data_IF_617022634595
#
_entry.id   IF_617022634595
#
_cell.length_a   1.000
_cell.length_b   1.000
_cell.length_c   1.000
_cell.angle_alpha   90.00
_cell.angle_beta   90.00
_cell.angle_gamma   90.00
#
_symmetry.space_group_name_H-M   'P 1'
#
loop_
_entity.id
_entity.type
_entity.pdbx_description
1 polymer ?
#
# COMPACT_ATOMS: atom_id res chain seq x y z
N UNK A 1 -9.06 -37.07 -14.18
CA UNK A 1 -8.09 -37.92 -13.20
C UNK A 1 -9.20 -38.86 -12.62
N UNK A 2 -10.01 -38.35 -11.74
CA UNK A 2 -10.97 -39.21 -10.59
C UNK A 2 -11.87 -39.54 -11.52
N UNK A 3 -12.66 -39.48 -12.90
CA UNK A 3 -13.96 -40.33 -12.89
C UNK A 3 -15.00 -39.35 -12.57
N UNK A 4 -15.06 -38.33 -11.77
CA UNK A 4 -15.95 -37.83 -10.52
C UNK A 4 -16.59 -36.69 -11.49
N UNK A 5 -17.78 -36.58 -11.24
CA UNK A 5 -17.86 -34.99 -11.50
C UNK A 5 -17.39 -33.75 -10.71
N UNK A 6 -17.44 -32.61 -11.50
CA UNK A 6 -17.15 -31.80 -10.07
C UNK A 6 -17.69 -31.02 -9.14
N UNK A 7 -19.46 -31.69 -8.87
CA UNK A 7 -20.20 -31.48 -7.66
C UNK A 7 -20.03 -32.53 -6.71
N UNK A 8 -19.46 -33.92 -7.37
CA UNK A 8 -19.75 -34.85 -6.50
C UNK A 8 -17.88 -35.23 -5.84
N UNK A 9 -17.17 -34.14 -6.27
CA UNK A 9 -15.59 -33.81 -5.48
C UNK A 9 -16.09 -32.59 -5.14
N UNK A 10 -16.79 -31.61 -5.09
CA UNK A 10 -17.07 -30.65 -4.24
C UNK A 10 -18.21 -30.89 -2.98
N UNK A 11 -18.53 -32.12 -3.42
CA UNK A 11 -19.65 -32.81 -1.76
C UNK A 11 -18.52 -33.62 -1.18
N UNK A 12 -17.24 -34.39 -1.80
CA UNK A 12 -16.37 -35.00 -0.89
C UNK A 12 -15.53 -33.69 -0.23
N UNK A 13 -15.44 -32.87 -0.85
CA UNK A 13 -14.34 -32.05 -0.31
C UNK A 13 -15.07 -30.44 0.45
N UNK A 14 -16.03 -30.66 1.24
CA UNK A 14 -16.77 -30.04 1.93
C UNK A 14 -16.19 -29.78 2.85
N UNK A 15 -16.04 -28.08 3.44
CA UNK A 15 -14.92 -27.56 3.77
C UNK A 15 -13.28 -27.67 3.57
N UNK A 16 -13.35 -28.15 2.84
CA UNK A 16 -11.54 -27.74 2.14
C UNK A 16 -12.11 -27.32 0.85
N UNK A 17 -12.85 -27.10 0.32
CA UNK A 17 -13.07 -26.22 -0.72
C UNK A 17 -14.52 -25.43 -0.59
N UNK A 18 -14.37 -24.58 -1.04
CA UNK A 18 -15.90 -23.38 -0.88
C UNK A 18 -16.39 -22.86 -2.55
N UNK A 19 -17.64 -22.83 -2.52
CA UNK A 19 -18.06 -22.33 -3.99
C UNK A 19 -18.54 -20.73 -4.09
N UNK A 20 -17.49 -19.90 -4.26
CA UNK A 20 -17.46 -18.35 -4.26
C UNK A 20 -19.21 -18.17 -4.95
N UNK A 21 -19.68 -17.14 -4.01
CA UNK A 21 -21.61 -16.78 -4.52
C UNK A 21 -20.93 -15.80 -5.64
N UNK A 22 -21.87 -16.26 -6.85
CA UNK A 22 -22.13 -15.15 -8.18
C UNK A 22 -20.23 -15.15 -8.99
N UNK A 23 -19.55 -16.33 -8.96
CA UNK A 23 -18.68 -16.39 -9.64
C UNK A 23 -18.50 -17.45 -10.44
N UNK A 24 -18.28 -17.50 -11.70
CA UNK A 24 -18.48 -18.21 -12.67
C UNK A 24 -17.33 -19.05 -13.38
N UNK A 25 -16.70 -20.37 -13.75
CA UNK A 25 -15.60 -20.45 -14.54
C UNK A 25 -16.11 -19.59 -15.99
N UNK A 26 -14.68 -19.89 -16.77
CA UNK A 26 -15.09 -19.78 -18.31
C UNK A 26 -16.27 -20.57 -19.05
N UNK A 27 -16.35 -21.74 -18.57
CA UNK A 27 -17.05 -22.76 -18.81
C UNK A 27 -18.87 -22.52 -18.06
N UNK A 28 -19.07 -21.57 -17.45
CA UNK A 28 -20.62 -21.75 -16.77
C UNK A 28 -20.50 -22.45 -15.20
N UNK A 29 -19.22 -23.01 -15.16
CA UNK A 29 -19.39 -23.72 -13.90
C UNK A 29 -19.31 -23.17 -12.73
N UNK A 30 -19.98 -23.45 -11.59
CA UNK A 30 -19.35 -22.69 -10.64
C UNK A 30 -17.68 -22.74 -10.01
N UNK A 31 -17.39 -21.67 -10.03
CA UNK A 31 -16.24 -21.22 -9.21
C UNK A 31 -15.72 -21.62 -7.78
N UNK A 32 -14.29 -22.27 -7.61
CA UNK A 32 -14.41 -22.77 -6.01
C UNK A 32 -12.91 -22.64 -5.89
N UNK A 33 -12.50 -22.29 -4.54
CA UNK A 33 -11.42 -21.61 -3.93
C UNK A 33 -11.28 -22.76 -2.33
N UNK A 34 -9.57 -22.75 -2.51
CA UNK A 34 -9.97 -23.52 -1.08
C UNK A 34 -10.10 -22.77 0.12
N UNK A 35 -9.98 -23.60 1.38
CA UNK A 35 -10.64 -22.92 2.41
C UNK A 35 -9.91 -21.69 2.82
N UNK A 36 -8.17 -21.63 2.98
CA UNK A 36 -6.92 -20.73 3.36
C UNK A 36 -7.47 -19.50 2.35
N UNK A 37 -7.99 -19.11 1.40
CA UNK A 37 -8.29 -18.26 0.27
C UNK A 37 -9.48 -17.96 0.62
N UNK A 38 -10.47 -18.74 0.57
CA UNK A 38 -12.06 -18.29 1.00
C UNK A 38 -11.99 -17.66 2.21
N UNK A 39 -11.16 -18.13 3.60
CA UNK A 39 -11.63 -17.53 5.38
C UNK A 39 -10.53 -16.69 5.08
N UNK A 40 -10.33 -15.78 4.27
CA UNK A 40 -9.34 -14.83 4.37
C UNK A 40 -9.14 -14.11 3.29
N UNK A 41 -8.51 -12.75 3.54
CA UNK A 41 -9.00 -11.44 2.84
C UNK A 41 -10.06 -10.40 3.54
N UNK A 42 -10.98 -10.24 3.27
CA UNK A 42 -12.32 -8.92 3.76
C UNK A 42 -13.40 -10.29 3.90
N UNK A 43 -13.53 -10.76 4.66
CA UNK A 43 -14.42 -12.08 5.58
C UNK A 43 -16.07 -11.36 6.28
N UNK A 44 -16.00 -10.09 6.33
CA UNK A 44 -17.22 -9.74 6.75
C UNK A 44 -17.94 -9.31 5.75
N UNK A 45 -17.15 -8.65 4.32
CA UNK A 45 -17.74 -8.75 2.95
C UNK A 45 -18.23 -9.95 2.73
N UNK A 46 -17.43 -11.58 2.36
CA UNK A 46 -17.38 -12.52 2.32
C UNK A 46 -19.19 -13.03 2.97
N UNK A 47 -19.01 -12.64 4.07
CA UNK A 47 -20.16 -13.46 5.08
C UNK A 47 -21.39 -12.79 4.75
N UNK A 48 -21.53 -11.87 4.27
CA UNK A 48 -22.61 -11.09 3.70
C UNK A 48 -23.19 -10.89 1.94
N UNK A 49 -22.05 -11.73 1.82
CA UNK A 49 -22.29 -12.83 0.40
C UNK A 49 -23.10 -14.03 0.55
N UNK A 50 -22.46 -14.22 1.27
CA UNK A 50 -22.95 -15.88 1.81
C UNK A 50 -24.36 -15.73 2.23
N UNK A 51 -24.35 -14.94 2.80
CA UNK A 51 -26.03 -15.09 3.57
C UNK A 51 -26.80 -14.45 2.34
N UNK A 52 -26.64 -13.68 1.37
CA UNK A 52 -27.50 -13.15 0.74
C UNK A 52 -27.73 -14.26 -0.18
N UNK A 53 -26.63 -15.03 -0.75
CA UNK A 53 -26.85 -16.33 -1.55
C UNK A 53 -27.18 -17.50 -0.81
N UNK A 54 -27.24 -17.57 0.89
CA UNK A 54 -27.94 -18.92 0.94
C UNK A 54 -29.50 -19.14 1.49
N UNK A 55 -30.16 -17.17 1.38
CA UNK A 55 -31.38 -16.77 1.32
C UNK A 55 -31.97 -17.51 -0.29
N UNK A 56 -31.31 -17.72 -1.31
CA UNK A 56 -31.21 -17.93 -2.51
C UNK A 56 -31.32 -19.40 -2.91
N UNK A 57 -29.70 -20.16 -2.09
CA UNK A 57 -29.37 -21.36 -2.65
C UNK A 57 -29.09 -21.92 -1.39
N UNK A 58 -29.56 -22.84 -0.35
CA UNK A 58 -29.39 -23.74 0.89
C UNK A 58 -28.35 -23.61 1.09
N UNK A 59 -27.67 -24.43 -0.19
CA UNK A 59 -26.15 -24.72 -0.41
C UNK A 59 -25.19 -24.20 0.19
N UNK A 60 -25.35 -22.72 0.26
CA UNK A 60 -24.38 -21.84 0.83
C UNK A 60 -24.11 -21.74 2.39
N UNK A 61 -25.54 -22.40 2.89
CA UNK A 61 -25.29 -22.15 4.42
C UNK A 61 -23.82 -22.68 5.19
N UNK A 62 -23.36 -23.87 4.62
CA UNK A 62 -21.58 -23.97 4.99
C UNK A 62 -20.96 -23.20 4.63
N UNK A 63 -20.66 -22.25 4.04
CA UNK A 63 -19.73 -20.71 3.62
C UNK A 63 -20.42 -19.87 4.72
N UNK A 64 -21.66 -19.75 5.18
CA UNK A 64 -21.65 -18.71 6.13
C UNK A 64 -21.52 -19.31 7.66
N UNK A 65 -22.12 -20.67 7.94
CA UNK A 65 -21.16 -21.26 9.07
C UNK A 65 -19.41 -20.92 8.80
N UNK A 66 -18.49 -21.36 8.03
CA UNK A 66 -17.41 -21.02 8.08
C UNK A 66 -16.88 -19.78 8.21
N UNK A 67 -17.67 -18.76 7.25
CA UNK A 67 -17.17 -17.62 7.58
C UNK A 67 -17.42 -16.86 8.76
N UNK A 68 -18.69 -17.11 9.50
CA UNK A 68 -19.17 -16.58 10.92
C UNK A 68 -18.19 -17.47 11.79
N UNK A 69 -17.18 -18.57 11.65
CA UNK A 69 -16.21 -19.14 12.06
C UNK A 69 -15.04 -18.53 12.22
N UNK A 70 -14.95 -17.72 10.93
CA UNK A 70 -13.41 -17.06 10.61
C UNK A 70 -13.39 -15.56 10.72
N UNK A 71 -14.50 -14.99 11.53
CA UNK A 71 -14.69 -13.15 11.45
C UNK A 71 -13.73 -12.91 12.69
N UNK A 72 -12.82 -12.02 12.46
CA UNK A 72 -12.16 -11.16 13.63
C UNK A 72 -13.37 -10.73 14.68
N UNK A 73 -12.47 -11.05 15.99
CA UNK A 73 -12.95 -10.51 17.21
C UNK A 73 -13.23 -9.11 16.77
N UNK A 74 -14.58 -8.20 17.36
CA UNK A 74 -15.03 -7.15 17.28
C UNK A 74 -14.12 -6.28 18.32
N UNK A 75 -13.42 -5.16 18.11
CA UNK A 75 -12.36 -4.61 19.06
C UNK A 75 -13.63 -3.49 19.52
N UNK A 76 -13.28 -2.98 20.97
CA UNK A 76 -14.09 -2.19 21.80
C UNK A 76 -12.87 -0.96 21.47
N UNK A 77 -14.36 0.47 22.08
CA UNK A 77 -13.16 1.74 21.68
C UNK A 77 -11.60 1.90 22.74
N UNK A 78 -11.86 0.98 23.40
CA UNK A 78 -10.07 1.09 24.64
C UNK A 78 -9.34 0.32 23.61
N UNK A 79 -9.46 -0.76 22.78
CA UNK A 79 -8.57 -1.56 21.75
C UNK A 79 -7.99 -0.72 20.46
N UNK A 80 -9.03 0.06 20.04
CA UNK A 80 -8.77 1.17 18.88
C UNK A 80 -8.11 1.93 19.14
N UNK A 81 -7.15 1.92 18.64
CA UNK A 81 -5.73 3.36 18.56
C UNK A 81 -6.40 4.22 17.78
N UNK A 82 -6.63 5.12 18.02
CA UNK A 82 -6.97 6.34 17.61
C UNK A 82 -5.66 7.30 17.28
N UNK A 83 -5.97 8.35 16.25
CA UNK A 83 -4.47 9.38 16.31
C UNK A 83 -5.07 10.67 15.03
N UNK A 84 -4.84 11.71 15.41
CA UNK A 84 -5.17 12.41 14.06
C UNK A 84 -4.79 11.98 12.60
N UNK A 85 -5.67 12.78 11.83
CA UNK A 85 -5.06 12.51 10.48
C UNK A 85 -5.17 10.39 9.95
N UNK A 86 -5.91 10.22 11.25
CA UNK A 86 -6.18 8.80 10.29
C UNK A 86 -7.41 8.78 9.48
N UNK A 87 -7.27 8.16 8.49
CA UNK A 87 -7.95 8.59 7.09
C UNK A 87 -9.34 7.96 6.92
N UNK A 88 -9.96 6.89 8.07
CA UNK A 88 -11.19 6.23 8.14
C UNK A 88 -11.56 7.01 9.09
N UNK A 89 -11.49 8.03 9.87
CA UNK A 89 -11.93 9.21 10.62
C UNK A 89 -12.88 10.24 9.76
N UNK A 90 -13.88 10.41 9.28
CA UNK A 90 -14.52 11.11 8.61
C UNK A 90 -14.46 12.70 8.44
N UNK A 91 -13.82 13.46 7.94
CA UNK A 91 -13.42 15.05 7.97
C UNK A 91 -14.43 15.72 8.79
N UNK A 92 -16.12 15.55 8.79
CA UNK A 92 -17.03 15.90 9.47
C UNK A 92 -16.49 16.20 11.21
N UNK A 93 -16.23 14.75 11.53
CA UNK A 93 -15.76 14.49 13.14
C UNK A 93 -14.42 15.32 13.60
N UNK A 94 -13.57 15.07 12.37
CA UNK A 94 -12.04 16.47 12.57
C UNK A 94 -12.73 17.97 12.73
N UNK A 95 -13.70 18.50 11.95
CA UNK A 95 -14.23 19.51 12.17
C UNK A 95 -14.84 19.80 13.15
N UNK A 96 -16.05 18.76 13.44
CA UNK A 96 -16.46 18.97 14.85
C UNK A 96 -15.99 19.15 16.25
N UNK A 97 -14.53 18.32 16.25
CA UNK A 97 -13.85 18.79 17.41
C UNK A 97 -13.01 19.47 17.11
N UNK A 98 -12.32 20.22 16.21
CA UNK A 98 -11.96 21.60 15.65
C UNK A 98 -13.03 22.80 16.54
N UNK A 99 -14.42 22.85 16.13
CA UNK A 99 -15.20 23.76 16.74
C UNK A 99 -15.35 24.06 18.36
N UNK A 100 -15.10 22.57 18.68
CA UNK A 100 -16.03 22.26 20.07
C UNK A 100 -14.89 22.91 20.74
N UNK A 101 -13.61 22.28 20.41
CA UNK A 101 -11.90 22.54 21.43
C UNK A 101 -11.26 24.17 21.62
N UNK A 102 -11.71 24.00 20.19
CA UNK A 102 -11.25 25.58 19.95
C UNK A 102 -12.11 26.97 20.28
N UNK A 103 -13.15 26.74 20.87
CA UNK A 103 -15.17 27.83 21.05
C UNK A 103 -14.48 28.50 19.41
N UNK A 104 -14.43 27.87 18.47
CA UNK A 104 -14.64 28.34 17.27
C UNK A 104 -15.96 29.03 16.98
N UNK A 105 -15.71 30.73 17.22
CA UNK A 105 -17.15 31.40 17.19
C UNK A 105 -17.67 30.78 15.54
N UNK A 106 -19.37 31.03 15.82
CA UNK A 106 -20.57 30.35 15.01
C UNK A 106 -20.45 31.12 13.69
N UNK A 107 -20.24 32.58 13.58
CA UNK A 107 -19.97 33.19 12.32
C UNK A 107 -18.77 32.96 11.69
N UNK A 108 -17.39 32.55 12.48
CA UNK A 108 -16.45 31.84 11.52
C UNK A 108 -16.78 30.41 11.29
N UNK A 109 -17.92 29.84 11.46
CA UNK A 109 -17.57 28.31 11.20
C UNK A 109 -18.06 27.67 9.98
N UNK A 110 -19.21 28.98 9.16
CA UNK A 110 -19.08 28.77 7.41
C UNK A 110 -17.65 29.29 7.03
N UNK A 111 -16.74 29.98 7.54
CA UNK A 111 -15.51 30.29 6.36
C UNK A 111 -14.13 29.69 7.09
N UNK A 112 -14.06 28.59 8.25
CA UNK A 112 -12.84 27.89 8.39
C UNK A 112 -13.67 26.17 8.68
N UNK A 113 -13.15 25.56 7.31
CA UNK A 113 -13.88 24.22 7.18
C UNK A 113 -12.43 23.43 6.50
N UNK A 114 -12.64 21.82 7.51
CA UNK A 114 -12.08 20.53 7.24
C UNK A 114 -12.21 20.08 6.05
N UNK A 115 -10.82 20.26 4.72
CA UNK A 115 -10.90 18.66 4.03
C UNK A 115 -10.09 18.14 3.99
N UNK A 116 -10.00 17.64 3.12
CA UNK A 116 -9.41 16.32 2.81
C UNK A 116 -9.50 15.29 1.39
N UNK A 117 -8.10 15.75 0.48
CA UNK A 117 -7.86 15.33 -0.79
C UNK A 117 -7.25 14.03 -0.12
N UNK A 118 -8.09 12.70 -0.98
CA UNK A 118 -7.81 11.10 -1.30
C UNK A 118 -6.93 10.83 -2.43
N UNK A 119 -6.92 12.32 -3.19
CA UNK A 119 -5.46 11.82 -4.24
C UNK A 119 -4.01 12.59 -3.94
N UNK A 120 -4.13 13.65 -3.28
CA UNK A 120 -2.79 13.98 -2.27
C UNK A 120 -2.44 13.50 -0.96
N UNK A 121 -3.88 12.67 -0.33
CA UNK A 121 -3.53 12.08 1.08
C UNK A 121 -3.45 13.42 1.89
N UNK A 122 -3.91 15.09 1.49
CA UNK A 122 -3.85 15.98 2.23
C UNK A 122 -4.57 16.50 3.33
N UNK A 123 -4.69 16.96 4.41
CA UNK A 123 -5.96 17.72 5.13
C UNK A 123 -5.10 19.09 5.10
N UNK A 124 -6.52 20.36 4.69
CA UNK A 124 -6.74 21.04 4.77
C UNK A 124 -7.58 22.08 5.68
N UNK A 125 -6.88 22.93 6.10
CA UNK A 125 -8.06 23.69 7.01
C UNK A 125 -8.10 25.45 6.38
N UNK A 126 -9.17 25.30 5.46
CA UNK A 126 -9.50 26.68 4.83
C UNK A 126 -9.90 27.89 6.02
N UNK A 127 -9.62 28.93 5.90
CA UNK A 127 -10.08 30.04 6.63
C UNK A 127 -8.90 30.23 7.58
N UNK A 128 -8.02 29.76 8.32
CA UNK A 128 -7.47 29.42 9.29
C UNK A 128 -6.89 30.39 10.05
N UNK A 129 -6.64 31.32 8.62
CA UNK A 129 -5.74 32.99 9.30
C UNK A 129 -7.15 33.76 9.57
N UNK A 130 -8.49 33.55 9.20
CA UNK A 130 -9.57 34.70 9.57
C UNK A 130 -9.87 34.85 11.18
N UNK A 131 -8.95 34.21 12.22
CA UNK A 131 -9.72 33.83 13.75
C UNK A 131 -8.52 35.45 13.96
N UNK A 132 -8.97 35.74 14.85
CA UNK A 132 -8.80 37.43 15.49
C UNK A 132 -7.24 37.04 16.74
N UNK A 133 -6.64 37.70 16.61
CA UNK A 133 -5.04 37.73 17.53
C UNK A 133 -5.54 37.64 18.87
N UNK A 134 -7.10 38.34 19.30
CA UNK A 134 -7.05 37.90 20.66
C UNK A 134 -7.76 37.04 21.36
N UNK A 135 -8.03 35.97 20.59
CA UNK A 135 -8.79 34.56 20.52
C UNK A 135 -8.06 33.87 21.80
N UNK A 136 -8.30 33.93 22.53
CA UNK A 136 -7.26 32.79 23.83
C UNK A 136 -7.35 31.47 23.42
N UNK A 137 -8.54 30.97 22.37
CA UNK A 137 -7.99 29.32 22.40
C UNK A 137 -7.20 29.21 21.33
N UNK A 138 -8.14 30.03 20.19
CA UNK A 138 -6.66 29.98 19.20
C UNK A 138 -4.74 30.29 19.06
N UNK A 139 -5.06 30.96 20.21
CA UNK A 139 -3.68 31.28 20.23
C UNK A 139 -2.74 31.60 21.59
N UNK A 140 -3.47 31.14 22.25
CA UNK A 140 -2.90 30.66 23.90
C UNK A 140 -3.25 29.61 24.51
N UNK A 141 -4.29 28.97 24.03
CA UNK A 141 -4.49 27.91 24.92
C UNK A 141 -4.03 26.15 23.76
N UNK A 142 -4.27 26.19 22.46
CA UNK A 142 -3.96 25.65 21.84
C UNK A 142 -2.96 26.26 20.59
N UNK A 143 -2.73 27.07 20.51
CA UNK A 143 -1.62 28.13 19.73
C UNK A 143 -0.58 28.80 20.58
N UNK A 144 0.22 29.35 19.81
CA UNK A 144 1.51 30.21 19.93
C UNK A 144 1.13 31.80 18.72
N UNK A 145 1.44 32.50 19.17
CA UNK A 145 1.55 34.45 18.62
C UNK A 145 2.12 33.98 17.05
N UNK A 146 3.07 32.95 17.05
CA UNK A 146 3.28 32.73 15.57
C UNK A 146 3.28 31.31 15.14
N UNK A 147 2.05 30.61 15.59
CA UNK A 147 1.19 29.67 14.41
C UNK A 147 0.22 29.00 15.87
N UNK A 148 -1.31 29.31 15.01
CA UNK A 148 -2.28 29.75 15.99
C UNK A 148 -2.96 27.91 15.33
N UNK A 149 -3.49 27.57 16.60
CA UNK A 149 -4.19 26.21 17.05
C UNK A 149 -4.60 25.77 15.72
N UNK A 150 -5.52 26.41 14.58
CA UNK A 150 -6.00 25.74 13.33
C UNK A 150 -4.56 25.07 12.16
N UNK A 151 -3.92 26.02 12.20
CA UNK A 151 -2.32 25.53 11.46
C UNK A 151 -1.74 24.54 12.19
N UNK A 152 -1.46 24.51 13.61
CA UNK A 152 -0.83 23.46 14.56
C UNK A 152 -1.51 22.26 14.09
N UNK A 153 -3.14 22.03 14.02
CA UNK A 153 -4.20 21.27 13.48
C UNK A 153 -3.98 20.51 12.35
N UNK A 154 -3.67 21.48 10.91
CA UNK A 154 -3.70 20.99 10.07
C UNK A 154 -1.97 20.39 9.81
N UNK A 155 -0.95 21.02 10.44
CA UNK A 155 0.26 20.19 10.45
C UNK A 155 0.08 18.71 11.37
N UNK A 156 -0.89 18.51 12.50
CA UNK A 156 -0.78 17.48 12.60
C UNK A 156 -1.31 16.57 12.09
N UNK A 157 -2.41 16.84 11.72
CA UNK A 157 -3.52 15.83 10.78
C UNK A 157 -2.35 15.34 9.62
N UNK A 158 -1.32 16.19 9.18
CA UNK A 158 -0.30 15.84 8.04
C UNK A 158 0.81 14.92 8.22
N UNK A 159 0.66 14.64 9.75
CA UNK A 159 1.90 14.21 10.46
C UNK A 159 3.27 15.10 10.32
N UNK A 160 3.15 16.10 10.28
CA UNK A 160 4.44 16.80 10.14
C UNK A 160 4.65 17.91 11.59
N UNK A 161 5.52 17.69 11.76
CA UNK A 161 6.03 18.20 13.28
C UNK A 161 6.31 20.40 12.92
N UNK A 162 5.65 21.04 13.89
CA UNK A 162 5.65 22.48 13.61
C UNK A 162 6.93 22.57 14.05
N UNK A 163 7.06 23.78 12.70
CA UNK A 163 8.49 24.03 12.77
C UNK A 163 8.32 26.23 12.29
N UNK A 164 9.15 26.53 13.61
CA UNK A 164 8.71 28.14 12.98
C UNK A 164 10.59 28.99 13.46
N UNK A 165 10.57 29.46 12.25
CA UNK A 165 11.36 29.89 11.44
C UNK A 165 11.54 31.41 12.05
N UNK A 166 12.73 32.33 12.33
CA UNK A 166 13.15 34.02 11.75
C UNK A 166 13.82 33.75 10.48
N UNK A 167 13.42 34.66 10.16
CA UNK A 167 14.14 35.49 8.97
C UNK A 167 15.11 36.61 9.20
N UNK A 168 16.44 36.20 9.14
CA UNK A 168 17.63 36.34 9.64
C UNK A 168 18.00 37.54 8.26
N UNK A 169 18.99 38.88 8.22
CA UNK A 169 19.11 39.32 7.29
C UNK A 169 21.09 38.98 7.65
N UNK A 170 21.33 38.61 6.62
CA UNK A 170 23.42 38.52 6.85
C UNK A 170 23.34 39.68 6.19
N UNK A 171 24.91 39.84 6.30
CA UNK A 171 25.62 41.08 6.21
C UNK A 171 26.38 41.13 5.00
N UNK A 172 25.30 40.57 4.05
CA UNK A 172 25.82 40.77 2.28
C UNK A 172 23.98 41.30 1.87
N UNK A 173 22.94 41.35 3.06
CA UNK A 173 21.49 41.84 2.80
C UNK A 173 20.84 40.73 2.36
N UNK A 174 21.23 39.60 2.31
CA UNK A 174 20.59 38.12 1.82
C UNK A 174 19.51 37.84 3.25
N UNK A 175 18.61 37.78 2.77
CA UNK A 175 17.54 36.65 3.57
C UNK A 175 17.79 35.11 4.38
N UNK A 176 18.16 34.88 5.34
CA UNK A 176 18.26 32.96 5.41
C UNK A 176 17.04 32.91 6.61
N UNK A 177 16.71 31.75 6.41
CA UNK A 177 15.83 31.16 7.53
C UNK A 177 16.24 30.00 8.31
N UNK A 178 16.18 31.02 9.74
CA UNK A 178 16.61 30.02 10.84
C UNK A 178 15.75 29.55 11.88
N UNK A 179 16.01 27.93 12.23
CA UNK A 179 14.79 27.53 13.24
C UNK A 179 14.94 28.46 14.50
N UNK A 180 13.99 28.89 14.77
CA UNK A 180 13.78 29.20 16.23
C UNK A 180 13.50 27.94 17.34
N UNK A 181 14.26 27.87 17.69
CA UNK A 181 14.13 26.32 18.76
C UNK A 181 13.26 26.76 19.93
N UNK A 182 12.77 27.69 20.20
CA UNK A 182 12.39 27.80 21.85
C UNK A 182 10.81 28.48 21.08
N UNK A 183 10.41 28.91 20.30
CA UNK A 183 9.11 29.26 19.47
C UNK A 183 8.52 27.78 18.59
N UNK A 184 9.55 27.03 18.18
CA UNK A 184 9.23 25.50 18.02
C UNK A 184 8.81 24.68 18.82
N UNK A 185 10.04 24.83 20.07
CA UNK A 185 9.18 23.65 21.04
C UNK A 185 8.03 23.74 21.92
N UNK A 186 7.69 25.36 22.15
CA UNK A 186 6.35 25.72 22.81
C UNK A 186 5.38 25.35 21.70
N UNK A 187 5.27 25.63 20.14
CA UNK A 187 4.39 24.81 19.20
C UNK A 187 3.98 23.10 19.37
N UNK A 188 5.37 22.41 19.50
CA UNK A 188 5.36 21.25 19.68
C UNK A 188 4.37 20.81 21.00
N UNK A 189 4.72 21.57 22.38
CA UNK A 189 3.68 21.72 23.41
C UNK A 189 2.18 21.56 22.80
N UNK A 190 1.92 22.57 21.96
CA UNK A 190 1.04 23.00 21.81
C UNK A 190 0.37 21.56 20.84
N UNK A 191 1.03 21.24 19.98
CA UNK A 191 0.65 20.12 19.21
C UNK A 191 0.25 19.18 20.10
N UNK A 192 1.26 18.78 20.81
CA UNK A 192 0.91 17.70 21.66
C UNK A 192 -0.62 17.52 22.10
N UNK A 193 -0.85 18.64 23.24
CA UNK A 193 -1.89 19.15 23.73
C UNK A 193 -3.40 18.76 22.98
N UNK A 194 -2.96 19.19 21.61
CA UNK A 194 -4.48 18.94 20.96
C UNK A 194 -4.65 17.68 20.58
N UNK A 195 -3.65 16.95 20.12
CA UNK A 195 -3.28 15.55 19.93
C UNK A 195 -4.07 14.90 21.21
N UNK A 196 -3.96 15.26 22.42
CA UNK A 196 -4.34 14.71 23.87
C UNK A 196 -6.07 15.02 23.77
N UNK A 197 -6.12 16.12 23.43
CA UNK A 197 -7.66 16.73 23.48
C UNK A 197 -8.30 16.12 22.69
N UNK A 198 -7.73 15.28 21.28
CA UNK A 198 -8.49 15.07 20.34
C UNK A 198 -8.38 13.70 20.82
N UNK A 199 -7.83 12.52 21.04
CA UNK A 199 -8.22 10.84 22.09
C UNK A 199 -9.39 11.51 23.01
N UNK A 200 -9.04 12.40 23.89
CA UNK A 200 -10.36 13.05 25.41
C UNK A 200 -11.52 12.67 24.66
N UNK A 201 -11.86 13.64 23.41
CA UNK A 201 -12.87 14.04 22.65
C UNK A 201 -14.00 13.14 22.32
N UNK A 202 -12.91 12.12 21.17
CA UNK A 202 -13.16 11.31 20.12
C UNK A 202 -14.17 9.89 20.81
N UNK A 203 -14.15 9.99 22.42
CA UNK A 203 -14.57 8.44 22.38
C UNK A 203 -15.47 8.95 23.84
N UNK A 204 -15.56 10.21 24.28
CA UNK A 204 -16.37 11.33 25.54
C UNK A 204 -17.93 10.56 24.77
N UNK A 205 -18.15 10.77 23.99
CA UNK A 205 -19.55 11.06 23.34
C UNK A 205 -20.03 9.45 22.89
N UNK A 206 -21.07 9.16 23.99
CA UNK A 206 -21.57 7.54 23.21
C UNK A 206 -21.69 7.25 21.88
N UNK A 207 -22.82 8.21 21.09
CA UNK A 207 -22.90 7.68 20.11
C UNK A 207 -21.95 7.93 19.50
N UNK A 208 -21.18 9.04 19.13
CA UNK A 208 -19.98 8.78 18.40
C UNK A 208 -19.41 7.86 18.53
N UNK A 209 -19.31 7.48 19.75
CA UNK A 209 -18.23 5.81 20.26
C UNK A 209 -18.67 4.93 19.66
N UNK A 210 -19.79 4.77 19.69
CA UNK A 210 -21.05 3.56 18.94
C UNK A 210 -20.75 3.45 17.63
N UNK A 211 -20.77 4.57 16.86
CA UNK A 211 -20.73 4.85 15.55
C UNK A 211 -19.49 4.56 14.88
N UNK A 212 -18.16 5.27 15.64
CA UNK A 212 -16.70 4.91 14.98
C UNK A 212 -16.24 3.27 15.20
N UNK A 213 -16.63 2.74 16.83
CA UNK A 213 -16.30 1.56 16.95
C UNK A 213 -16.89 0.47 15.79
N UNK A 214 -18.42 0.50 15.54
CA UNK A 214 -18.97 -0.31 14.56
C UNK A 214 -18.32 -0.15 12.92
N UNK A 215 -17.96 1.23 12.50
CA UNK A 215 -17.20 1.55 11.24
C UNK A 215 -16.16 1.24 11.48
N UNK A 216 -14.76 1.33 12.36
CA UNK A 216 -13.60 0.80 12.45
C UNK A 216 -13.38 -0.97 12.06
N UNK A 217 -14.61 -1.33 13.02
CA UNK A 217 -15.06 -3.17 12.94
C UNK A 217 -15.29 -3.44 11.51
N UNK A 218 -16.16 -2.67 10.65
CA UNK A 218 -16.33 -3.13 9.72
C UNK A 218 -15.56 -2.72 8.30
N UNK A 219 -14.92 -2.01 8.54
CA UNK A 219 -13.48 -1.24 7.37
C UNK A 219 -12.11 -1.93 7.93
N UNK A 220 -11.69 -1.32 8.90
CA UNK A 220 -10.55 -1.49 9.20
C UNK A 220 -10.20 -2.92 9.84
N UNK A 221 -10.87 -3.35 10.57
CA UNK A 221 -11.25 -4.89 11.24
C UNK A 221 -11.73 -6.20 10.58
N UNK A 222 -11.97 -5.86 9.53
CA UNK A 222 -12.27 -6.81 8.50
C UNK A 222 -11.67 -7.93 7.67
N UNK A 223 -10.64 -7.89 7.66
CA UNK A 223 -9.88 -8.40 6.81
C UNK A 223 -9.10 -9.75 8.12
N UNK A 224 -9.14 -10.93 7.52
CA UNK A 224 -8.07 -12.04 8.07
C UNK A 224 -7.06 -12.16 7.13
N UNK A 225 -5.81 -12.14 7.57
CA UNK A 225 -4.34 -12.69 6.87
C UNK A 225 -4.67 -14.49 6.11
N UNK A 226 -4.23 -14.55 5.02
CA UNK A 226 -4.29 -15.70 4.53
C UNK A 226 -2.64 -16.17 4.95
N UNK A 227 -3.19 -17.40 5.77
CA UNK A 227 -2.17 -18.25 6.12
C UNK A 227 -1.73 -19.56 5.07
N UNK A 228 -0.55 -19.28 4.91
CA UNK A 228 0.31 -20.66 3.81
C UNK A 228 1.30 -21.44 4.57
N UNK A 229 0.78 -22.76 4.50
CA UNK A 229 1.41 -23.64 4.74
C UNK A 229 2.50 -24.61 3.87
N UNK A 230 3.71 -24.15 4.29
CA UNK A 230 4.45 -24.99 3.07
C UNK A 230 5.31 -25.93 3.65
N UNK A 231 4.86 -26.68 4.46
CA UNK A 231 5.22 -28.03 5.27
C UNK A 231 5.42 -29.33 4.28
N UNK A 232 4.48 -29.61 2.95
CA UNK A 232 4.20 -30.21 2.22
C UNK A 232 5.22 -30.22 1.18
N UNK A 233 5.74 -29.28 0.99
CA UNK A 233 6.29 -28.46 -0.15
C UNK A 233 7.77 -29.96 -0.24
N UNK A 234 7.96 -29.89 -1.42
CA UNK A 234 9.52 -30.56 -1.36
C UNK A 234 10.31 -30.30 -2.32
N UNK A 235 11.56 -29.72 -2.32
CA UNK A 235 12.23 -28.86 -3.60
C UNK A 235 13.78 -29.86 -4.13
N UNK A 236 13.05 -30.32 -5.13
CA UNK A 236 13.65 -31.21 -6.33
C UNK A 236 14.97 -30.88 -6.74
N UNK A 237 15.96 -31.14 -6.36
CA UNK A 237 17.57 -31.07 -6.61
C UNK A 237 18.51 -29.89 -6.05
N UNK A 238 17.27 -29.45 -5.08
CA UNK A 238 18.27 -28.78 -3.46
C UNK A 238 19.39 -29.21 -3.20
N UNK A 239 20.19 -29.24 -2.25
CA UNK A 239 21.54 -29.11 -1.98
C UNK A 239 20.75 -30.30 -0.71
N UNK A 240 21.02 -31.87 -0.65
CA UNK A 240 20.65 -31.95 1.19
C UNK A 240 21.26 -31.86 1.83
N UNK A 241 22.47 -30.93 1.77
CA UNK A 241 23.07 -30.87 3.18
C UNK A 241 22.34 -29.41 3.92
N UNK A 242 21.17 -29.02 3.09
CA UNK A 242 20.58 -27.36 3.43
C UNK A 242 19.34 -28.16 3.99
N UNK A 243 18.30 -27.48 5.04
CA UNK A 243 17.36 -28.07 5.28
C UNK A 243 16.65 -26.15 5.65
N UNK A 244 15.68 -25.70 4.84
CA UNK A 244 14.80 -25.19 5.19
C UNK A 244 14.06 -24.76 6.42
N UNK A 245 14.10 -23.92 7.01
CA UNK A 245 12.93 -23.49 7.87
C UNK A 245 11.50 -23.50 7.68
N UNK A 246 10.95 -23.91 8.48
CA UNK A 246 9.47 -24.08 8.52
C UNK A 246 9.04 -22.57 7.78
N UNK A 247 9.35 -21.47 8.52
CA UNK A 247 9.04 -19.81 7.80
C UNK A 247 9.30 -19.45 6.75
N UNK A 248 10.33 -20.15 6.25
CA UNK A 248 11.04 -19.79 4.65
C UNK A 248 10.13 -20.53 3.84
N UNK A 249 10.03 -22.12 4.04
CA UNK A 249 8.50 -23.16 3.24
C UNK A 249 7.50 -22.25 3.30
N UNK A 250 6.95 -21.50 4.45
CA UNK A 250 5.53 -20.79 4.52
C UNK A 250 5.84 -19.61 3.50
N UNK A 251 6.89 -18.93 3.31
CA UNK A 251 7.21 -17.85 2.63
C UNK A 251 7.36 -18.38 1.11
N UNK A 252 7.70 -19.61 0.55
CA UNK A 252 7.76 -20.45 -0.22
C UNK A 252 6.25 -20.48 -0.80
N UNK A 253 5.83 -21.12 -0.05
CA UNK A 253 4.25 -21.07 -0.11
C UNK A 253 3.50 -20.02 -0.74
N UNK A 254 3.44 -18.80 0.16
CA UNK A 254 3.32 -18.08 -0.41
C UNK A 254 3.31 -17.28 -1.50
N UNK A 255 5.03 -17.23 -1.77
CA UNK A 255 4.90 -16.82 -3.82
C UNK A 255 4.89 -17.32 -4.21
N UNK A 256 4.12 -19.24 -4.39
CA UNK A 256 3.92 -19.73 -5.25
C UNK A 256 2.23 -19.70 -4.96
N UNK A 257 1.71 -19.92 -4.13
CA UNK A 257 -0.16 -19.31 -4.53
C UNK A 257 -0.73 -18.12 -3.91
N UNK A 258 -0.05 -17.23 -3.28
CA UNK A 258 -0.64 -16.06 -3.43
C UNK A 258 -0.09 -14.86 -4.57
N UNK A 259 0.32 -15.07 -5.48
CA UNK A 259 0.82 -14.16 -6.64
C UNK A 259 1.99 -13.16 -6.02
N UNK A 260 1.68 -12.12 -6.07
CA UNK A 260 2.64 -10.76 -6.09
C UNK A 260 3.07 -11.00 -4.33
N UNK A 261 3.99 -11.10 -3.89
CA UNK A 261 4.55 -11.53 -2.66
C UNK A 261 5.64 -10.16 -2.13
N UNK A 262 5.26 -9.64 -0.99
CA UNK A 262 6.24 -8.95 -0.15
C UNK A 262 6.67 -9.83 0.81
N UNK A 263 8.05 -10.19 1.10
CA UNK A 263 8.67 -11.27 1.47
C UNK A 263 9.58 -9.74 3.33
N UNK A 264 9.19 -9.32 4.02
CA UNK A 264 9.40 -8.15 4.77
C UNK A 264 10.33 -8.75 6.11
N UNK A 265 10.89 -10.07 6.03
CA UNK A 265 11.38 -11.00 6.76
C UNK A 265 12.92 -9.75 7.07
N UNK A 266 13.16 -10.26 8.46
CA UNK A 266 13.96 -9.43 9.19
C UNK A 266 15.53 -9.82 8.48
N UNK A 267 16.58 -9.08 8.83
CA UNK A 267 18.01 -9.38 8.22
C UNK A 267 18.29 -10.69 9.13
N UNK A 268 18.75 -11.38 8.38
CA UNK A 268 19.29 -12.80 8.76
C UNK A 268 18.51 -13.98 8.50
N UNK A 269 16.90 -13.43 8.63
CA UNK A 269 15.77 -14.76 8.06
C UNK A 269 15.95 -15.90 7.15
N UNK A 270 17.09 -15.39 5.80
CA UNK A 270 17.07 -16.19 4.68
C UNK A 270 16.64 -16.09 3.77
N UNK A 271 16.11 -14.62 3.12
CA UNK A 271 15.37 -14.19 2.08
C UNK A 271 16.08 -15.24 1.12
N UNK A 272 16.57 -14.68 0.69
CA UNK A 272 17.64 -15.32 -0.63
C UNK A 272 17.46 -16.91 -0.81
N UNK A 273 17.57 -17.35 -0.19
CA UNK A 273 16.95 -18.84 -0.33
C UNK A 273 15.39 -19.20 -0.27
N UNK A 274 14.49 -18.31 0.51
CA UNK A 274 13.17 -18.20 0.30
C UNK A 274 12.90 -17.99 -1.28
N UNK A 275 13.35 -16.97 -1.85
CA UNK A 275 13.49 -16.53 -3.35
C UNK A 275 13.81 -17.37 -4.31
N UNK A 276 14.97 -17.87 -3.91
CA UNK A 276 15.67 -19.05 -4.63
C UNK A 276 14.89 -20.34 -5.20
N UNK A 277 14.80 -20.76 -3.77
CA UNK A 277 13.80 -22.03 -3.93
C UNK A 277 12.63 -22.07 -3.96
N UNK A 278 11.72 -20.67 -3.92
CA UNK A 278 10.32 -20.55 -4.57
C UNK A 278 10.33 -20.29 -6.13
N UNK A 279 11.66 -20.10 -7.05
CA UNK A 279 11.97 -19.79 -8.06
C UNK A 279 12.12 -21.08 -8.79
N UNK A 280 12.90 -21.66 -8.11
CA UNK A 280 13.37 -23.23 -8.81
C UNK A 280 11.57 -24.24 -8.61
N UNK A 281 10.98 -24.10 -7.39
CA UNK A 281 9.70 -24.89 -7.24
C UNK A 281 8.80 -24.37 -8.02
N UNK A 282 8.68 -23.24 -8.57
CA UNK A 282 7.81 -22.21 -9.68
C UNK A 282 8.08 -22.87 -11.14
N UNK A 283 9.19 -23.07 -11.47
CA UNK A 283 9.92 -23.76 -12.58
C UNK A 283 9.66 -24.94 -12.35
N UNK A 284 9.90 -25.89 -11.64
CA UNK A 284 9.09 -27.02 -11.56
C UNK A 284 7.99 -27.43 -12.01
N UNK A 285 7.24 -26.81 -11.25
CA UNK A 285 5.26 -26.63 -11.26
C UNK A 285 4.83 -26.23 -12.34
N UNK A 286 6.24 -25.31 -13.43
CA UNK A 286 5.28 -24.99 -14.87
C UNK A 286 5.03 -23.70 -15.18
N UNK A 287 4.88 -23.00 -13.86
CA UNK A 287 4.52 -21.68 -13.49
C UNK A 287 4.95 -21.21 -14.55
N UNK A 288 6.29 -20.86 -14.33
CA UNK A 288 7.50 -20.15 -14.91
C UNK A 288 8.46 -21.09 -15.62
N UNK A 289 9.22 -20.60 -17.01
CA UNK A 289 10.35 -21.30 -17.68
C UNK A 289 11.73 -20.83 -17.26
N UNK A 290 12.02 -19.24 -16.86
CA UNK A 290 12.91 -18.98 -16.19
C UNK A 290 12.55 -17.88 -15.44
N UNK A 291 13.62 -17.55 -14.48
CA UNK A 291 13.54 -16.67 -13.05
C UNK A 291 14.12 -15.46 -13.32
N UNK A 292 13.64 -14.04 -13.29
CA UNK A 292 14.84 -13.03 -13.10
C UNK A 292 15.34 -12.47 -11.66
N UNK A 293 16.64 -12.22 -11.30
CA UNK A 293 16.54 -11.63 -10.11
C UNK A 293 17.44 -10.08 -10.15
N UNK A 294 16.83 -8.78 -9.84
CA UNK A 294 17.00 -8.06 -9.79
C UNK A 294 17.76 -7.76 -8.10
N UNK A 295 19.02 -7.37 -8.60
CA UNK A 295 19.68 -7.20 -7.16
C UNK A 295 20.28 -5.88 -6.87
N UNK A 296 20.88 -5.42 -6.03
CA UNK A 296 21.87 -4.17 -6.00
C UNK A 296 22.78 -4.95 -6.83
N UNK A 297 23.93 -3.89 -7.40
CA UNK A 297 24.66 -4.02 -8.60
C UNK A 297 26.22 -5.00 -7.63
N UNK A 298 26.58 -4.67 -6.32
CA UNK A 298 27.51 -5.20 -5.36
C UNK A 298 27.19 -6.49 -5.09
N UNK A 299 25.93 -7.21 -5.36
CA UNK A 299 25.10 -8.57 -4.51
C UNK A 299 25.35 -9.47 -5.98
N UNK A 300 25.37 -9.15 -6.99
CA UNK A 300 25.22 -10.36 -8.24
C UNK A 300 26.21 -11.37 -8.13
N UNK A 301 27.16 -11.32 -7.57
CA UNK A 301 28.02 -12.53 -7.46
C UNK A 301 27.86 -12.94 -6.14
N UNK A 302 27.38 -12.55 -5.03
CA UNK A 302 26.95 -13.28 -3.77
C UNK A 302 25.83 -13.99 -4.16
N UNK A 303 24.61 -13.10 -4.77
CA UNK A 303 23.61 -14.03 -5.16
C UNK A 303 23.61 -15.35 -6.13
N UNK A 304 24.93 -15.18 -6.99
CA UNK A 304 25.28 -16.35 -7.76
C UNK A 304 25.45 -17.35 -6.80
N UNK A 305 26.51 -17.08 -5.89
CA UNK A 305 27.07 -18.05 -5.03
C UNK A 305 26.32 -18.94 -4.25
N UNK A 306 25.41 -17.99 -3.39
CA UNK A 306 24.24 -19.12 -2.73
C UNK A 306 23.29 -19.62 -3.09
N UNK A 307 23.15 -19.40 -4.77
CA UNK A 307 21.86 -19.64 -5.77
C UNK A 307 22.77 -21.09 -5.67
N UNK A 308 23.77 -21.18 -6.36
CA UNK A 308 25.11 -22.39 -6.87
C UNK A 308 25.03 -23.01 -4.95
N UNK A 309 24.52 -23.06 -4.33
CA UNK A 309 25.17 -23.00 -3.08
C UNK A 309 23.62 -23.93 -3.01
N UNK A 310 22.85 -23.15 -2.71
CA UNK A 310 21.64 -24.09 -2.61
C UNK A 310 20.82 -25.01 -3.80
N UNK A 311 20.93 -24.77 -5.33
CA UNK A 311 20.93 -25.71 -6.27
C UNK A 311 22.17 -26.05 -6.90
N UNK A 312 23.08 -26.85 -6.89
CA UNK A 312 24.50 -27.14 -7.42
C UNK A 312 24.34 -27.15 -8.88
N UNK A 313 23.42 -27.31 -9.52
CA UNK A 313 23.00 -28.20 -10.75
C UNK A 313 22.52 -26.95 -11.62
N UNK A 314 22.18 -25.83 -10.76
CA UNK A 314 21.47 -25.05 -12.06
C UNK A 314 21.97 -24.24 -12.98
N UNK A 315 21.37 -24.34 -13.84
CA UNK A 315 22.25 -23.64 -14.94
C UNK A 315 21.73 -21.93 -14.83
N UNK A 316 22.68 -20.87 -13.87
CA UNK A 316 22.56 -19.76 -14.13
C UNK A 316 23.15 -18.39 -14.88
N UNK A 317 22.67 -17.51 -15.50
CA UNK A 317 23.56 -16.46 -16.34
C UNK A 317 23.30 -15.45 -15.15
N UNK A 318 24.89 -14.91 -15.17
CA UNK A 318 25.14 -13.66 -14.15
C UNK A 318 25.47 -12.93 -14.85
N UNK A 319 24.90 -11.57 -14.62
CA UNK A 319 24.98 -10.65 -15.71
C UNK A 319 26.18 -9.57 -15.77
N UNK A 320 26.72 -9.50 -16.08
CA UNK A 320 28.35 -8.20 -15.90
C UNK A 320 28.14 -6.97 -16.81
N UNK A 321 28.99 -5.51 -16.06
CA UNK A 321 29.33 -4.51 -16.91
C UNK A 321 29.12 -4.99 -18.47
N UNK A 322 30.27 -5.37 -18.83
CA UNK A 322 30.37 -6.00 -20.26
C UNK A 322 29.18 -6.10 -21.40
N UNK A 323 28.21 -6.65 -20.59
CA UNK A 323 26.36 -7.73 -21.23
C UNK A 323 26.25 -6.13 -21.37
N UNK A 324 26.03 -5.11 -20.78
CA UNK A 324 25.15 -4.32 -21.08
C UNK A 324 25.99 -2.74 -21.57
N UNK A 325 27.15 -3.01 -22.48
CA UNK A 325 27.45 -2.31 -23.18
C UNK A 325 26.81 -1.61 -24.57
N UNK A 326 26.95 -0.74 -25.08
CA UNK A 326 25.80 -0.42 -25.73
C UNK A 326 25.75 -1.75 -27.09
N UNK A 327 27.09 -1.81 -27.63
CA UNK A 327 26.98 -3.01 -28.74
C UNK A 327 27.00 -4.29 -28.33
N UNK A 328 27.00 -4.90 -26.87
CA UNK A 328 26.39 -6.12 -26.80
C UNK A 328 24.97 -6.24 -26.06
N UNK A 329 24.82 -5.02 -25.31
CA UNK A 329 22.82 -5.25 -25.53
C UNK A 329 22.21 -6.05 -25.68
N UNK A 330 22.27 -5.93 -27.31
CA UNK A 330 21.44 -6.39 -27.65
C UNK A 330 21.41 -8.01 -27.96
N UNK A 331 22.80 -8.50 -27.99
CA UNK A 331 23.02 -10.07 -28.46
C UNK A 331 22.57 -10.38 -27.15
N UNK A 332 23.26 -9.59 -25.97
CA UNK A 332 22.99 -10.08 -24.12
C UNK A 332 21.22 -10.51 -23.90
N UNK A 333 20.15 -9.16 -24.69
CA UNK A 333 18.76 -9.70 -24.09
C UNK A 333 18.38 -10.72 -25.08
N UNK A 334 19.15 -11.01 -26.64
CA UNK A 334 18.55 -11.93 -27.35
C UNK A 334 18.96 -13.47 -26.76
N UNK A 335 20.25 -13.46 -25.90
CA UNK A 335 21.10 -14.61 -24.85
C UNK A 335 19.69 -15.14 -24.08
N UNK A 336 19.77 -14.24 -23.12
CA UNK A 336 18.25 -14.29 -21.95
C UNK A 336 16.93 -14.71 -22.61
N UNK A 337 16.66 -14.09 -23.98
CA UNK A 337 15.29 -14.83 -24.27
C UNK A 337 15.12 -15.95 -24.92
N UNK A 338 16.40 -16.22 -25.75
CA UNK A 338 16.20 -17.82 -26.55
C UNK A 338 17.37 -18.74 -25.42
N UNK A 339 18.04 -18.76 -24.38
CA UNK A 339 18.95 -19.62 -23.58
C UNK A 339 18.12 -20.39 -22.44
N UNK A 340 18.31 -21.24 -22.41
CA UNK A 340 18.15 -22.45 -21.53
C UNK A 340 18.67 -22.32 -20.01
N UNK A 341 17.94 -20.78 -19.25
CA UNK A 341 18.65 -20.60 -17.74
C UNK A 341 17.49 -21.02 -16.90
N UNK A 342 17.79 -21.69 -15.57
CA UNK A 342 17.05 -21.58 -14.48
C UNK A 342 16.41 -20.18 -14.14
N UNK A 343 17.80 -19.35 -13.94
CA UNK A 343 17.79 -18.18 -13.63
C UNK A 343 18.85 -17.22 -14.27
N UNK A 344 18.27 -15.69 -13.93
CA UNK A 344 19.29 -14.81 -14.62
C UNK A 344 19.71 -13.83 -13.50
N UNK A 345 20.41 -13.36 -13.13
CA UNK A 345 20.68 -12.41 -11.62
C UNK A 345 21.37 -11.19 -12.55
N UNK A 346 20.80 -9.88 -12.33
CA UNK A 346 21.44 -8.52 -12.54
C UNK A 346 21.25 -7.69 -11.99
N UNK A 347 22.31 -6.87 -11.67
CA UNK A 347 22.25 -5.81 -10.66
C UNK A 347 21.02 -4.44 -11.73
N UNK A 348 20.52 -3.73 -10.46
CA UNK A 348 19.54 -2.66 -10.75
C UNK A 348 19.37 -2.37 -12.25
N UNK A 349 21.30 -1.24 -12.33
CA UNK A 349 21.30 -0.40 -13.00
C UNK A 349 21.70 -1.01 -14.64
N UNK A 350 21.72 -2.13 -14.54
CA UNK A 350 21.99 -3.11 -15.34
C UNK A 350 20.12 -3.30 -16.10
N UNK A 351 19.25 -3.49 -14.94
CA UNK A 351 17.75 -3.96 -15.64
C UNK A 351 17.13 -2.41 -15.75
N UNK A 352 17.43 -1.26 -15.49
CA UNK A 352 17.20 -0.03 -15.88
C UNK A 352 17.57 0.01 -17.17
N UNK A 353 18.14 -0.50 -17.87
CA UNK A 353 18.31 -0.62 -19.35
C UNK A 353 17.97 -1.18 -20.08
N UNK A 354 17.32 -2.20 -19.89
CA UNK A 354 16.12 -3.13 -20.55
C UNK A 354 15.57 -2.00 -21.44
N UNK A 355 15.20 -1.93 -22.68
CA UNK A 355 13.75 -0.99 -23.20
C UNK A 355 12.33 -1.83 -22.62
N UNK A 356 11.78 -0.78 -22.21
CA UNK A 356 10.46 -1.13 -22.61
C UNK A 356 9.49 -0.25 -23.96
N UNK A 357 8.92 -1.46 -24.42
CA UNK A 357 7.88 -1.43 -25.57
C UNK A 357 7.66 -0.33 -25.70
N UNK A 358 7.30 0.79 -26.37
CA UNK A 358 6.88 1.67 -26.99
C UNK A 358 5.38 1.44 -26.85
N UNK A 359 4.40 0.65 -27.04
CA UNK A 359 3.25 0.46 -26.83
C UNK A 359 2.90 0.47 -25.81
N UNK A 360 3.78 -0.15 -24.77
CA UNK A 360 3.71 -0.02 -23.45
C UNK A 360 3.90 1.66 -22.59
N UNK A 361 5.30 1.77 -23.35
CA UNK A 361 5.29 3.21 -22.44
C UNK A 361 4.46 4.41 -22.99
N UNK A 362 3.39 4.59 -23.65
CA UNK A 362 2.47 5.38 -24.21
C UNK A 362 1.26 4.95 -23.31
N UNK A 363 0.92 3.58 -23.03
CA UNK A 363 0.25 3.28 -22.25
C UNK A 363 0.31 3.40 -20.97
N UNK A 364 1.14 3.55 -20.35
CA UNK A 364 1.61 4.08 -19.05
C UNK A 364 1.56 5.73 -18.95
N UNK A 365 1.97 6.66 -20.15
CA UNK A 365 2.16 7.92 -19.87
C UNK A 365 0.18 8.18 -20.17
N UNK A 366 -0.29 7.51 -20.80
CA UNK A 366 -1.93 7.71 -21.07
C UNK A 366 -1.82 7.48 -19.77
N UNK A 367 -2.05 6.70 -18.84
CA UNK A 367 -2.96 6.44 -17.04
C UNK A 367 -2.55 7.43 -16.70
N UNK A 368 -1.28 7.50 -16.60
CA UNK A 368 -0.61 8.59 -15.45
C UNK A 368 -1.04 10.06 -15.69
N UNK A 369 -1.19 10.57 -16.92
CA UNK A 369 -1.80 11.84 -17.56
C UNK A 369 -3.88 11.66 -16.92
N UNK A 370 -4.20 10.82 -16.83
CA UNK A 370 -5.82 10.52 -16.88
C UNK A 370 -5.71 10.85 -15.43
N UNK A 371 -4.97 9.77 -14.89
CA UNK A 371 -4.94 10.02 -13.14
C UNK A 371 -4.85 11.69 -12.14
N UNK A 372 -3.62 11.93 -12.89
CA UNK A 372 -3.43 13.28 -12.82
C UNK A 372 -4.84 14.49 -12.90
N UNK A 373 -5.60 13.80 -14.28
CA UNK A 373 -6.42 14.73 -14.56
C UNK A 373 -7.67 14.47 -13.88
N UNK A 374 -7.85 13.64 -13.28
CA UNK A 374 -9.14 13.15 -12.37
C UNK A 374 -8.48 13.72 -10.83
N UNK A 375 -6.96 13.64 -10.40
CA UNK A 375 -6.73 14.10 -9.25
C UNK A 375 -7.08 15.90 -9.35
N UNK A 376 -6.74 16.62 -10.74
CA UNK A 376 -6.77 17.99 -10.38
C UNK A 376 -8.49 18.32 -10.26
N UNK A 377 -9.48 17.19 -10.75
CA UNK A 377 -10.85 18.04 -10.93
C UNK A 377 -11.11 17.48 -9.47
N UNK A 378 -10.43 16.55 -8.70
CA UNK A 378 -11.11 16.40 -6.86
C UNK A 378 -10.88 17.51 -6.32
N UNK A 379 -8.95 17.89 -6.56
CA UNK A 379 -8.69 18.43 -5.78
C UNK A 379 -9.37 20.22 -5.53
N UNK A 380 -10.00 20.38 -6.92
CA UNK A 380 -10.64 21.67 -7.51
C UNK A 380 -12.30 21.70 -6.96
N UNK A 381 -12.76 20.59 -7.06
CA UNK A 381 -13.83 20.36 -6.31
C UNK A 381 -13.95 20.34 -4.83
N UNK A 382 -13.05 19.86 -3.57
CA UNK A 382 -12.71 19.70 -2.75
C UNK A 382 -12.32 21.46 -2.28
N UNK A 383 -11.76 22.25 -3.09
CA UNK A 383 -11.52 23.40 -2.91
C UNK A 383 -9.69 23.71 -2.13
N UNK A 384 -9.38 22.76 -2.73
CA UNK A 384 -7.70 22.40 -2.89
C UNK A 384 -6.91 23.97 -2.91
N UNK A 385 -5.84 24.14 -1.93
CA UNK A 385 -5.27 24.95 -3.23
C UNK A 385 -4.31 25.10 -4.25
N UNK A 386 -4.71 26.84 -4.47
CA UNK A 386 -4.07 26.82 -6.04
C UNK A 386 -2.77 26.27 -6.58
N UNK A 387 -2.12 26.56 -5.48
CA UNK A 387 -0.64 25.93 -5.35
C UNK A 387 -0.55 24.61 -5.74
N UNK A 388 -1.23 23.84 -5.44
CA UNK A 388 -1.16 22.13 -5.43
C UNK A 388 -1.94 21.77 -6.89
N UNK A 389 -2.93 23.00 -7.18
CA UNK A 389 -3.68 22.51 -8.54
C UNK A 389 -2.47 22.77 -9.31
N UNK A 390 -1.77 23.77 -9.57
CA UNK A 390 -0.53 24.66 -10.25
C UNK A 390 0.71 23.41 -10.66
N UNK A 391 0.87 22.76 -9.49
CA UNK A 391 1.72 21.77 -9.59
C UNK A 391 1.43 20.65 -10.31
N UNK A 392 -0.07 19.95 -9.97
CA UNK A 392 -0.32 18.99 -10.24
C UNK A 392 -0.81 19.32 -12.37
N UNK A 393 -0.93 20.28 -12.75
CA UNK A 393 -1.13 20.68 -14.17
C UNK A 393 0.42 21.16 -14.57
N UNK A 394 1.46 21.13 -13.94
CA UNK A 394 2.95 21.43 -15.01
C UNK A 394 3.45 19.80 -14.62
N UNK A 395 3.05 18.93 -13.62
CA UNK A 395 3.75 17.24 -13.89
C UNK A 395 2.84 17.00 -15.20
N UNK A 396 1.44 17.44 -15.56
CA UNK A 396 0.43 16.87 -16.40
C UNK A 396 0.99 17.74 -18.05
N UNK A 397 1.58 18.56 -18.21
CA UNK A 397 2.25 18.93 -19.16
C UNK A 397 3.66 18.58 -19.05
N UNK A 398 4.10 18.09 -18.68
CA UNK A 398 5.74 17.42 -18.49
C UNK A 398 5.35 15.94 -18.85
N UNK A 399 4.20 15.55 -18.47
CA UNK A 399 4.13 14.24 -19.14
C UNK A 399 3.38 14.06 -20.43
N UNK A 400 2.49 15.13 -21.18
CA UNK A 400 1.82 15.39 -22.16
C UNK A 400 3.43 15.59 -23.49
N UNK A 401 4.15 16.55 -23.04
CA UNK A 401 5.41 16.75 -23.92
C UNK A 401 6.08 15.65 -24.05
N UNK A 402 6.39 14.13 -22.72
CA UNK A 402 7.21 13.24 -22.81
C UNK A 402 6.53 13.00 -24.16
N UNK A 403 4.72 12.23 -23.85
CA UNK A 403 4.48 11.51 -25.01
C UNK A 403 4.09 12.29 -26.46
N UNK A 404 4.35 13.48 -26.36
CA UNK A 404 4.46 13.87 -27.28
C UNK A 404 5.70 13.52 -28.34
N UNK A 405 6.84 13.84 -27.27
CA UNK A 405 8.14 13.22 -27.83
C UNK A 405 8.05 11.82 -28.45
N UNK A 406 7.55 10.62 -27.64
CA UNK A 406 7.55 9.30 -27.77
C UNK A 406 6.66 9.10 -28.76
N UNK A 407 5.90 9.80 -29.24
CA UNK A 407 5.13 9.67 -30.87
C UNK A 407 5.70 10.61 -31.74
N UNK A 408 6.55 11.56 -31.54
CA UNK A 408 7.34 11.75 -32.44
C UNK A 408 8.51 11.36 -33.06
N UNK A 409 9.22 10.31 -32.57
CA UNK A 409 10.56 9.50 -32.63
C UNK A 409 10.04 8.16 -33.47
N UNK A 410 8.46 7.91 -32.96
CA UNK A 410 8.60 6.27 -34.13
C UNK A 410 7.71 6.99 -35.50
N UNK A 411 7.60 8.19 -35.96
CA UNK A 411 6.90 8.52 -37.26
C UNK A 411 8.39 8.72 -37.84
N UNK A 412 9.49 8.70 -37.36
CA UNK A 412 11.16 8.08 -38.32
C UNK A 412 10.73 7.24 -38.37
#
# INVERSE_FOLDING_TARGET
LTGKTKEALAGELQGVIFRVPGQLEQDGTPHYVTADEYLSGNVRRKLRQAQRAAQQDPSFAVNVEALTAAQPKDLDASEIEVRLGATWIDKEYIQQFMYETFNTPFYLQRSIEVNYSSFTAEWQIKGKSSVSYNDVAAYTTYGTSRANAYKILEDSLNLRDVRIYDTIEDADGKEHRVLNAKETTLAAQKQQAIREAFRDWIWRDPERRQTLVSQYNEEMNSTRPREYDGSHITFGGMNPAITLREHQKSAIAHVLYGGNTLLAHEVGAGKTFEMVAASMEAKRLGLCQKSLFVVPNHLTEQWASEFLRLYPSANILVTTKKDFETHNRKKFCARIATGDYDAIIMGHSQFERIPISRERQERLLYEQIDEITEGIAEVQASGGERFTVKQLERTRKSLEARLEKLQAEGRK
#
